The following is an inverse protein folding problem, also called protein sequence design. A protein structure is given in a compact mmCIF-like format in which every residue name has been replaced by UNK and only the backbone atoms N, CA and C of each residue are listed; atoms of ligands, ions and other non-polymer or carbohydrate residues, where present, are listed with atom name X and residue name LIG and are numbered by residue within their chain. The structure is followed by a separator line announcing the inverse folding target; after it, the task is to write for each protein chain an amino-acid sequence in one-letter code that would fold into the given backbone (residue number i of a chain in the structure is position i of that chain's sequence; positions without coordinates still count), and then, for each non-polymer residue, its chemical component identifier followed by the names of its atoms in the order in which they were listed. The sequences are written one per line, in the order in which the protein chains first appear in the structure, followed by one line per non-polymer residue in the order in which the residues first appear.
data_IF_509224604202
#
_entry.id   IF_509224604202
#
_cell.length_a   1.000
_cell.length_b   1.000
_cell.length_c   1.000
_cell.angle_alpha   90.00
_cell.angle_beta   90.00
_cell.angle_gamma   90.00
#
_symmetry.space_group_name_H-M   'P 1'
#
loop_
_entity.id
_entity.type
_entity.pdbx_description
1 polymer ?
#
# COMPACT_ATOMS: atom_id res chain seq x y z
N UNK A 1 -15.17 -63.36 31.68
CA UNK A 1 -14.07 -63.19 30.23
C UNK A 1 -14.84 -62.16 28.94
N UNK A 2 -14.07 -61.24 28.93
CA UNK A 2 -14.26 -60.63 27.50
C UNK A 2 -13.31 -59.88 27.75
N UNK A 3 -12.14 -59.88 26.94
CA UNK A 3 -11.45 -59.41 26.60
C UNK A 3 -11.48 -57.93 25.92
N UNK A 4 -10.82 -56.91 26.14
CA UNK A 4 -10.70 -55.22 25.47
C UNK A 4 -9.80 -55.50 24.62
N UNK A 5 -9.39 -55.64 23.49
CA UNK A 5 -8.66 -55.17 22.41
C UNK A 5 -8.18 -53.92 22.14
N UNK A 6 -7.76 -52.84 22.46
CA UNK A 6 -7.18 -52.09 22.29
C UNK A 6 -6.46 -51.83 21.21
N UNK A 7 -6.96 -51.37 20.18
CA UNK A 7 -6.11 -51.17 18.49
C UNK A 7 -4.76 -49.89 19.02
N UNK A 8 -3.61 -50.08 18.84
CA UNK A 8 -2.66 -49.48 19.13
C UNK A 8 -2.78 -48.89 17.58
N UNK A 9 -2.93 -47.31 16.79
CA UNK A 9 -2.32 -47.22 15.81
C UNK A 9 -0.95 -46.51 15.80
N UNK A 10 0.11 -46.88 14.95
CA UNK A 10 1.72 -46.58 14.85
C UNK A 10 1.54 -45.47 14.56
N UNK A 11 1.87 -44.62 15.43
CA UNK A 11 2.93 -42.96 15.22
C UNK A 11 4.01 -43.56 14.01
N UNK A 12 3.50 -42.76 12.55
CA UNK A 12 4.88 -42.41 11.67
C UNK A 12 4.93 -40.95 12.27
N UNK A 13 6.28 -41.29 12.44
CA UNK A 13 7.52 -40.20 12.39
C UNK A 13 7.89 -39.70 11.32
N UNK A 14 7.65 -38.82 10.48
CA UNK A 14 8.60 -38.93 9.53
C UNK A 14 9.19 -37.40 9.05
N UNK A 15 10.34 -37.43 8.84
CA UNK A 15 11.17 -35.54 9.03
C UNK A 15 11.30 -35.47 7.21
N UNK A 16 10.46 -33.71 7.89
CA UNK A 16 10.98 -33.11 7.01
C UNK A 16 10.81 -31.60 7.68
N UNK A 17 12.04 -31.40 8.16
CA UNK A 17 12.48 -30.07 8.48
C UNK A 17 13.48 -29.79 8.00
N UNK A 18 14.13 -30.51 6.89
CA UNK A 18 15.47 -29.96 6.51
C UNK A 18 15.44 -29.08 5.51
N UNK A 19 14.37 -28.61 4.48
CA UNK A 19 14.60 -28.16 3.64
C UNK A 19 13.90 -26.66 3.31
N UNK A 20 13.94 -25.83 4.42
CA UNK A 20 12.77 -24.54 4.49
C UNK A 20 14.44 -23.43 5.01
N UNK A 21 15.40 -23.88 5.06
CA UNK A 21 16.64 -22.91 5.49
C UNK A 21 17.87 -22.58 4.31
N UNK A 22 17.62 -23.21 3.43
CA UNK A 22 18.98 -23.05 1.60
C UNK A 22 18.34 -22.26 1.33
N UNK A 23 17.38 -21.65 0.95
CA UNK A 23 16.73 -20.79 -0.21
C UNK A 23 16.70 -19.17 0.24
N UNK A 24 16.46 -18.79 1.60
CA UNK A 24 16.81 -17.55 2.46
C UNK A 24 18.26 -16.81 2.46
N UNK A 25 19.36 -17.66 2.19
CA UNK A 25 20.41 -17.06 1.99
C UNK A 25 21.27 -17.00 0.73
N UNK A 26 20.64 -17.69 -0.55
CA UNK A 26 20.97 -16.96 -2.17
C UNK A 26 20.16 -15.42 -2.52
N UNK A 27 19.42 -15.31 -1.63
CA UNK A 27 18.41 -13.72 -2.25
C UNK A 27 19.33 -12.64 -1.27
N UNK A 28 20.26 -12.72 -0.41
CA UNK A 28 21.06 -11.55 0.18
C UNK A 28 22.48 -11.25 -0.20
N UNK A 29 22.97 -12.32 -0.94
CA UNK A 29 24.42 -12.30 -1.54
C UNK A 29 24.20 -11.43 -3.25
N UNK A 30 23.30 -11.39 -3.63
CA UNK A 30 23.21 -10.42 -5.50
C UNK A 30 22.70 -9.39 -5.09
N UNK A 31 22.46 -8.36 -3.81
CA UNK A 31 22.24 -7.33 -3.75
C UNK A 31 23.62 -6.86 -3.08
N UNK A 32 24.63 -7.23 -3.10
CA UNK A 32 26.14 -6.26 -2.41
C UNK A 32 26.66 -6.17 -3.50
N UNK A 33 26.96 -7.36 -5.01
CA UNK A 33 27.79 -6.93 -5.58
C UNK A 33 27.26 -5.66 -6.74
N UNK A 34 26.22 -5.22 -7.01
CA UNK A 34 25.65 -4.29 -8.01
C UNK A 34 25.97 -2.85 -7.43
N UNK A 35 26.77 -2.70 -5.97
CA UNK A 35 26.92 -1.44 -5.11
C UNK A 35 28.51 -1.05 -5.33
N UNK A 36 29.46 -2.10 -5.64
CA UNK A 36 30.90 -2.10 -5.84
C UNK A 36 31.64 -1.57 -7.28
N UNK A 37 31.02 -1.47 -8.56
CA UNK A 37 31.13 -1.19 -9.30
C UNK A 37 31.09 0.52 -10.10
N UNK A 38 30.73 0.77 -8.76
CA UNK A 38 30.49 2.73 -9.37
C UNK A 38 31.66 3.69 -9.25
N UNK A 39 32.32 3.12 -8.61
CA UNK A 39 33.23 4.01 -7.86
C UNK A 39 34.62 4.12 -8.10
N UNK A 40 35.34 3.58 -9.07
CA UNK A 40 36.41 3.11 -9.93
C UNK A 40 36.91 4.34 -11.25
N UNK A 41 36.48 5.75 -11.30
CA UNK A 41 37.18 6.09 -12.31
C UNK A 41 37.12 7.88 -11.85
N UNK A 42 37.92 8.39 -10.85
CA UNK A 42 38.50 9.73 -10.54
C UNK A 42 40.08 9.36 -10.42
N UNK A 43 41.18 9.47 -11.44
CA UNK A 43 42.53 9.91 -10.98
C UNK A 43 42.96 10.60 -11.85
N UNK A 44 44.12 11.97 -11.52
CA UNK A 44 44.50 13.00 -12.95
C UNK A 44 45.72 12.75 -12.72
N UNK A 45 45.50 12.57 -14.20
CA UNK A 45 47.23 12.27 -14.59
C UNK A 45 48.04 13.79 -14.60
N UNK A 46 49.26 13.89 -13.42
CA UNK A 46 50.01 15.02 -13.60
C UNK A 46 50.85 14.98 -14.62
N UNK A 47 51.83 16.50 -14.75
CA UNK A 47 52.34 17.04 -15.65
C UNK A 47 53.87 16.42 -15.91
N UNK A 48 53.94 16.27 -17.18
CA UNK A 48 55.33 16.22 -17.13
C UNK A 48 55.80 17.34 -18.34
N UNK A 49 56.83 18.82 -18.07
CA UNK A 49 56.85 19.59 -18.50
C UNK A 49 58.25 18.83 -19.68
N UNK A 50 58.49 19.54 -20.40
CA UNK A 50 59.87 19.71 -21.74
C UNK A 50 59.62 20.83 -22.36
N UNK A 51 60.69 21.39 -21.88
CA UNK A 51 61.30 23.43 -22.44
C UNK A 51 61.48 22.24 -24.16
N UNK A 52 61.36 23.49 -24.98
CA UNK A 52 62.25 24.09 -25.52
C UNK A 52 61.56 25.05 -27.08
N UNK A 53 61.77 26.78 -26.91
CA UNK A 53 61.85 27.28 -27.39
C UNK A 53 62.57 27.05 -28.74
N UNK A 54 62.44 27.82 -30.12
CA UNK A 54 62.29 29.20 -30.53
C UNK A 54 61.45 29.62 -31.53
N UNK A 55 61.13 30.41 -31.82
CA UNK A 55 61.05 31.80 -33.15
C UNK A 55 59.95 31.69 -33.81
N UNK A 56 58.89 33.16 -33.31
CA UNK A 56 58.65 34.02 -34.66
C UNK A 56 57.59 33.54 -35.77
N UNK A 57 56.63 34.78 -35.39
CA UNK A 57 55.63 35.05 -36.22
C UNK A 57 54.54 34.29 -36.59
N UNK A 58 53.47 34.42 -36.12
CA UNK A 58 51.61 34.76 -36.37
C UNK A 58 51.10 35.11 -35.06
N UNK A 59 50.86 36.11 -34.33
CA UNK A 59 50.50 36.21 -32.92
C UNK A 59 48.89 37.16 -33.38
N UNK A 60 48.21 37.05 -34.71
CA UNK A 60 46.93 37.40 -34.35
C UNK A 60 45.48 36.59 -35.32
N UNK A 61 45.49 35.26 -35.22
CA UNK A 61 45.23 34.07 -35.86
C UNK A 61 44.69 33.16 -34.25
N UNK A 62 45.32 33.00 -33.90
CA UNK A 62 45.38 32.25 -32.50
C UNK A 62 44.13 32.08 -31.20
N UNK A 63 44.06 34.24 -31.03
CA UNK A 63 43.39 34.23 -30.07
C UNK A 63 41.99 34.07 -30.50
N UNK A 64 41.53 34.36 -31.54
CA UNK A 64 40.24 34.21 -32.03
C UNK A 64 39.28 33.11 -31.78
N UNK A 65 39.91 31.74 -31.97
CA UNK A 65 39.72 30.46 -32.27
C UNK A 65 39.59 29.83 -30.80
N UNK A 66 40.45 30.35 -29.90
CA UNK A 66 40.77 29.76 -28.22
C UNK A 66 39.72 30.86 -27.68
N UNK A 67 38.58 31.98 -28.18
CA UNK A 67 37.65 32.26 -27.56
C UNK A 67 36.17 31.84 -27.88
N UNK A 68 36.38 31.34 -29.62
CA UNK A 68 34.96 30.27 -29.72
C UNK A 68 34.96 29.41 -29.59
N UNK A 69 35.75 28.26 -29.13
CA UNK A 69 35.98 27.49 -28.23
C UNK A 69 35.57 27.62 -26.81
N UNK A 70 36.12 28.07 -25.81
CA UNK A 70 35.68 28.61 -24.87
C UNK A 70 34.37 28.64 -24.66
N UNK A 71 33.63 29.93 -25.61
CA UNK A 71 32.57 30.14 -26.05
C UNK A 71 31.62 29.03 -25.96
N UNK A 72 31.55 27.96 -26.71
CA UNK A 72 31.46 26.99 -26.81
C UNK A 72 31.11 25.63 -26.18
N UNK A 73 32.29 25.59 -25.07
CA UNK A 73 32.60 24.50 -23.91
C UNK A 73 31.72 25.52 -22.65
N UNK A 74 31.29 26.70 -22.75
CA UNK A 74 30.77 27.12 -21.40
C UNK A 74 28.99 27.52 -22.39
N UNK A 75 28.83 27.19 -23.73
CA UNK A 75 27.19 27.07 -23.78
C UNK A 75 27.00 25.74 -23.53
N UNK A 76 28.01 24.54 -24.05
CA UNK A 76 27.56 23.31 -23.93
C UNK A 76 27.59 22.70 -22.06
N UNK A 77 28.08 23.43 -21.33
CA UNK A 77 28.20 23.41 -19.67
C UNK A 77 26.70 23.93 -19.40
N UNK A 78 26.15 24.99 -19.46
CA UNK A 78 25.27 25.66 -19.19
C UNK A 78 23.80 24.67 -20.15
N UNK A 79 23.80 24.34 -20.99
CA UNK A 79 22.83 23.46 -21.62
C UNK A 79 23.32 21.95 -20.88
N UNK A 80 23.71 21.13 -20.34
CA UNK A 80 24.25 20.34 -19.37
C UNK A 80 23.67 20.38 -18.23
N UNK A 81 23.80 21.28 -17.89
CA UNK A 81 23.36 21.81 -16.27
C UNK A 81 21.80 22.12 -16.42
N UNK A 82 21.21 22.85 -17.51
CA UNK A 82 19.79 22.93 -17.47
C UNK A 82 19.14 21.77 -17.80
N UNK A 83 19.85 20.43 -18.17
CA UNK A 83 19.36 19.68 -18.65
C UNK A 83 19.33 18.86 -17.33
N UNK A 84 20.74 18.92 -16.42
CA UNK A 84 20.14 17.97 -15.55
C UNK A 84 19.48 18.88 -14.32
N UNK A 85 19.41 20.03 -13.70
CA UNK A 85 18.14 20.39 -13.47
C UNK A 85 17.08 20.40 -13.97
N UNK A 86 16.58 19.69 -14.75
CA UNK A 86 15.17 19.59 -15.12
C UNK A 86 15.07 18.24 -15.11
N UNK A 87 16.38 16.99 -15.09
CA UNK A 87 16.43 16.24 -14.80
C UNK A 87 15.69 15.70 -13.17
N UNK A 88 16.61 16.60 -12.40
CA UNK A 88 16.73 16.54 -10.93
C UNK A 88 14.62 16.86 -10.31
N UNK A 89 14.32 18.04 -11.34
CA UNK A 89 13.27 18.63 -10.78
C UNK A 89 12.29 17.15 -11.17
N UNK A 90 11.99 16.78 -12.40
CA UNK A 90 11.24 15.60 -12.68
C UNK A 90 11.57 14.46 -12.07
N UNK A 91 12.89 14.05 -11.27
CA UNK A 91 12.57 12.85 -10.37
C UNK A 91 12.41 13.04 -9.35
N UNK A 92 12.64 14.15 -8.40
CA UNK A 92 11.49 14.78 -7.10
C UNK A 92 10.50 14.82 -7.51
N UNK A 93 9.53 14.97 -8.16
CA UNK A 93 8.61 14.84 -8.76
C UNK A 93 7.62 13.78 -9.11
N UNK A 94 8.24 12.68 -9.62
CA UNK A 94 8.42 11.53 -9.65
C UNK A 94 8.40 10.64 -8.21
N UNK A 95 9.32 10.62 -7.92
CA UNK A 95 9.08 10.18 -5.97
C UNK A 95 8.19 10.61 -5.39
N UNK A 96 8.12 11.73 -5.57
CA UNK A 96 6.71 12.19 -4.49
C UNK A 96 5.84 11.99 -5.22
N UNK A 97 5.30 11.48 -6.38
CA UNK A 97 4.46 10.84 -7.03
C UNK A 97 4.05 9.23 -6.72
N UNK A 98 5.19 8.41 -6.60
CA UNK A 98 5.21 7.64 -6.39
C UNK A 98 4.78 6.96 -4.44
N UNK A 99 5.66 8.00 -4.34
CA UNK A 99 5.23 7.92 -2.93
C UNK A 99 4.01 7.82 -2.33
N UNK A 100 2.58 8.62 -2.74
CA UNK A 100 1.56 8.95 -3.10
C UNK A 100 1.07 7.71 -3.56
N UNK A 101 1.00 7.48 -4.55
CA UNK A 101 0.83 6.13 -5.37
C UNK A 101 0.74 5.19 -4.88
N UNK A 102 1.56 4.22 -3.76
CA UNK A 102 2.67 3.53 -3.33
C UNK A 102 1.30 3.46 -2.10
N UNK A 103 1.26 4.93 -1.21
CA UNK A 103 0.48 4.60 0.18
C UNK A 103 -1.04 4.41 -0.63
N UNK A 104 -1.70 5.27 -1.38
CA UNK A 104 -2.85 4.58 -1.70
C UNK A 104 -3.05 3.41 -2.29
N UNK A 105 -2.35 2.33 -2.78
CA UNK A 105 -2.05 1.19 -3.39
C UNK A 105 -2.28 0.09 -1.72
N UNK A 106 -1.60 0.65 -0.79
CA UNK A 106 -1.79 -0.02 0.54
C UNK A 106 -3.21 0.62 1.21
N UNK A 107 -3.74 1.28 0.76
CA UNK A 107 -5.39 1.60 1.29
C UNK A 107 -6.24 0.80 0.69
N UNK A 108 -5.91 0.90 -0.75
CA UNK A 108 -6.82 -0.06 -1.44
C UNK A 108 -7.08 -0.97 -1.38
N UNK A 109 -5.25 -1.94 -1.17
CA UNK A 109 -5.32 -3.48 -0.93
C UNK A 109 -6.03 -3.52 0.27
N UNK A 110 -5.53 -3.32 1.43
CA UNK A 110 -6.31 -3.14 2.90
C UNK A 110 -7.74 -2.92 2.06
N UNK A 111 -8.51 -2.56 2.11
CA UNK A 111 -10.00 -2.12 1.86
C UNK A 111 -10.66 -3.03 0.97
N UNK A 112 -10.14 -3.91 -0.12
CA UNK A 112 -10.47 -4.97 -0.44
C UNK A 112 -9.96 -6.40 0.29
N UNK A 113 -9.34 -6.22 0.76
CA UNK A 113 -8.96 -7.50 1.85
C UNK A 113 -10.42 -7.28 2.51
N UNK A 114 -10.79 -6.04 3.39
CA UNK A 114 -11.99 -5.49 4.25
C UNK A 114 -13.15 -5.99 3.94
N UNK A 115 -13.14 -5.49 2.33
CA UNK A 115 -14.24 -5.66 1.78
C UNK A 115 -14.85 -7.13 1.63
N UNK A 116 -13.86 -8.45 1.38
CA UNK A 116 -13.99 -9.50 0.85
C UNK A 116 -14.57 -10.43 2.78
N UNK A 117 -14.02 -9.78 3.83
CA UNK A 117 -14.41 -10.05 5.07
C UNK A 117 -15.97 -10.03 5.19
N UNK A 118 -16.29 -8.52 4.82
CA UNK A 118 -17.57 -7.83 5.66
C UNK A 118 -18.64 -9.53 5.51
N UNK A 119 -18.91 -9.86 3.85
CA UNK A 119 -19.89 -10.93 4.35
C UNK A 119 -19.99 -12.21 5.08
N UNK A 120 -18.64 -12.58 5.93
CA UNK A 120 -18.44 -13.09 7.09
C UNK A 120 -18.92 -12.57 8.26
N UNK A 121 -18.74 -11.49 8.51
CA UNK A 121 -19.22 -10.98 9.62
C UNK A 121 -20.96 -10.52 9.24
N UNK A 122 -21.35 -10.31 8.39
CA UNK A 122 -22.84 -10.25 8.14
C UNK A 122 -23.85 -11.67 8.32
N UNK A 123 -22.85 -12.39 7.85
CA UNK A 123 -23.70 -14.28 8.43
C UNK A 123 -23.43 -14.38 9.85
N UNK A 124 -22.74 -13.63 9.98
CA UNK A 124 -21.99 -14.00 12.09
C UNK A 124 -23.41 -13.02 12.91
N UNK A 125 -23.98 -11.75 12.20
CA UNK A 125 -24.82 -11.06 12.78
C UNK A 125 -25.99 -11.61 12.49
N UNK A 126 -26.06 -12.19 11.32
CA UNK A 126 -27.51 -12.92 11.01
C UNK A 126 -28.26 -14.43 11.72
N UNK A 127 -26.97 -15.03 12.16
CA UNK A 127 -26.54 -15.88 13.23
C UNK A 127 -26.73 -15.75 14.15
N UNK A 128 -26.28 -14.61 14.87
CA UNK A 128 -26.35 -14.10 16.56
C UNK A 128 -27.85 -13.91 16.19
N UNK A 129 -28.58 -12.94 15.24
CA UNK A 129 -30.13 -12.62 15.60
C UNK A 129 -31.12 -14.29 15.65
N UNK A 130 -30.50 -14.87 15.29
CA UNK A 130 -31.66 -16.22 15.11
C UNK A 130 -31.17 -17.15 15.93
N UNK A 131 -29.97 -16.57 17.06
CA UNK A 131 -29.73 -17.72 18.43
C UNK A 131 -30.51 -16.88 19.08
N UNK A 132 -30.65 -18.49 20.12
CA UNK A 132 -31.68 -18.33 21.51
C UNK A 132 -30.86 -17.55 22.65
N UNK A 133 -31.20 -16.71 23.10
CA UNK A 133 -30.64 -15.79 24.10
C UNK A 133 -29.91 -16.29 25.38
N UNK A 134 -30.84 -17.81 25.58
CA UNK A 134 -29.35 -18.28 26.54
C UNK A 134 -29.04 -19.61 26.50
N UNK A 135 -28.18 -19.44 25.12
CA UNK A 135 -27.75 -20.42 24.50
C UNK A 135 -26.32 -20.18 24.83
N UNK A 136 -25.39 -21.15 25.40
CA UNK A 136 -23.65 -20.95 26.06
C UNK A 136 -23.07 -20.99 24.29
N UNK A 137 -22.95 -21.60 23.47
CA UNK A 137 -22.56 -21.60 21.85
C UNK A 137 -23.02 -19.95 21.38
N UNK A 138 -24.23 -19.61 21.68
CA UNK A 138 -24.30 -18.14 20.94
C UNK A 138 -23.37 -17.11 21.88
N UNK A 139 -23.34 -17.59 23.12
CA UNK A 139 -22.32 -16.70 23.72
C UNK A 139 -21.05 -16.47 23.63
N UNK A 140 -20.49 -18.14 23.17
CA UNK A 140 -19.33 -17.72 22.71
C UNK A 140 -18.97 -17.48 21.09
N UNK A 141 -20.18 -17.37 20.45
CA UNK A 141 -19.82 -16.36 19.04
C UNK A 141 -20.24 -15.36 19.01
N UNK A 142 -20.98 -14.92 20.26
CA UNK A 142 -20.65 -13.17 20.86
C UNK A 142 -19.56 -12.66 21.00
N UNK A 143 -18.91 -13.62 22.15
CA UNK A 143 -17.26 -13.24 21.93
C UNK A 143 -16.52 -13.45 21.02
N UNK A 144 -16.26 -14.32 19.80
CA UNK A 144 -15.82 -13.99 18.82
C UNK A 144 -16.01 -13.03 18.05
N UNK A 145 -17.35 -12.67 17.84
CA UNK A 145 -17.79 -11.61 17.09
C UNK A 145 -17.40 -10.13 17.77
N UNK A 146 -17.29 -9.86 18.79
CA UNK A 146 -16.97 -8.80 19.75
C UNK A 146 -15.47 -8.27 19.69
N UNK A 147 -14.72 -9.20 19.10
CA UNK A 147 -12.81 -9.55 19.53
C UNK A 147 -12.74 -9.16 17.74
N UNK A 148 -13.45 -9.44 16.57
CA UNK A 148 -13.26 -9.64 15.44
C UNK A 148 -13.68 -8.09 15.06
N UNK A 149 -14.84 -7.53 15.96
CA UNK A 149 -15.14 -6.12 15.78
C UNK A 149 -14.12 -5.07 16.24
N UNK A 150 -13.43 -5.95 17.72
CA UNK A 150 -12.30 -4.96 17.68
C UNK A 150 -10.92 -4.60 17.42
N UNK A 151 -10.52 -6.14 16.62
CA UNK A 151 -9.62 -6.15 15.93
C UNK A 151 -10.01 -4.87 14.20
N UNK A 152 -11.28 -5.04 13.74
CA UNK A 152 -11.55 -4.30 12.83
C UNK A 152 -11.24 -2.28 13.61
N UNK A 153 -11.98 -1.80 14.66
CA UNK A 153 -11.78 -0.77 15.14
C UNK A 153 -10.03 -0.53 15.51
N UNK A 154 -8.91 -1.46 15.75
CA UNK A 154 -7.92 -1.39 15.82
C UNK A 154 -7.14 -1.02 14.48
N UNK A 155 -7.71 -1.77 13.23
CA UNK A 155 -7.26 -1.37 12.07
C UNK A 155 -7.77 0.25 11.52
N UNK A 156 -9.00 0.40 11.54
CA UNK A 156 -9.43 1.54 12.02
C UNK A 156 -10.37 1.42 10.66
N UNK A 157 -11.12 0.44 10.99
CA UNK A 157 -12.65 -0.16 10.07
C UNK A 157 -13.70 -0.06 10.97
N UNK A 158 -14.47 1.58 10.83
CA UNK A 158 -15.53 1.35 11.15
C UNK A 158 -16.78 1.42 10.97
N UNK A 159 -18.27 0.61 11.54
CA UNK A 159 -19.44 0.43 11.11
C UNK A 159 -20.05 1.60 10.88
N UNK A 160 -20.90 2.56 9.47
CA UNK A 160 -21.51 3.70 9.29
C UNK A 160 -22.58 3.27 10.30
N UNK A 161 -23.06 4.38 11.23
CA UNK A 161 -24.24 4.69 12.08
C UNK A 161 -25.80 4.94 10.99
N UNK A 162 -25.86 4.36 10.72
CA UNK A 162 -27.17 5.14 9.69
C UNK A 162 -28.50 5.47 10.27
N UNK A 163 -29.01 4.21 10.87
CA UNK A 163 -30.59 4.29 11.94
C UNK A 163 -30.59 5.33 12.49
N UNK A 164 -31.74 5.99 12.23
CA UNK A 164 -32.42 7.18 12.91
C UNK A 164 -31.47 8.78 12.00
N UNK A 165 -30.28 8.69 11.14
CA UNK A 165 -30.12 9.50 10.59
C UNK A 165 -30.21 9.97 9.21
N UNK A 166 -30.14 11.47 8.52
CA UNK A 166 -30.30 11.99 7.36
C UNK A 166 -29.54 10.54 6.55
N UNK A 167 -30.34 10.40 5.42
CA UNK A 167 -29.55 9.33 4.13
C UNK A 167 -28.61 10.44 3.73
N UNK A 168 -27.21 10.05 3.61
CA UNK A 168 -26.38 10.43 2.83
C UNK A 168 -25.87 9.55 1.18
N UNK A 169 -25.89 10.18 0.45
CA UNK A 169 -25.67 9.34 -0.81
C UNK A 169 -24.13 8.81 -0.90
N UNK A 170 -22.87 9.63 -0.04
CA UNK A 170 -22.26 8.74 -0.32
C UNK A 170 -21.94 8.10 0.88
N UNK A 171 -22.70 7.63 1.85
CA UNK A 171 -22.24 6.54 3.07
C UNK A 171 -23.65 5.45 2.99
N UNK A 172 -24.57 5.80 2.22
CA UNK A 172 -26.03 4.85 2.48
C UNK A 172 -26.33 4.58 0.96
N UNK A 173 -26.93 3.70 1.01
CA UNK A 173 -27.80 3.26 0.01
C UNK A 173 -29.26 2.42 0.33
N UNK A 174 -30.14 3.47 -0.61
CA UNK A 174 -31.12 3.33 -0.34
C UNK A 174 -31.63 2.10 -0.89
N UNK A 175 -32.27 0.88 -0.48
CA UNK A 175 -32.88 -0.11 -1.76
C UNK A 175 -34.33 -0.39 -1.38
N UNK A 176 -35.40 0.56 0.06
CA UNK A 176 -36.79 0.68 0.00
C UNK A 176 -37.01 2.09 0.41
N UNK A 177 -38.21 2.59 0.09
CA UNK A 177 -38.45 3.56 0.24
C UNK A 177 -40.05 3.43 1.39
N UNK A 178 -40.28 3.89 2.32
CA UNK A 178 -41.83 3.82 3.22
C UNK A 178 -41.91 5.39 3.56
N UNK A 179 -43.12 5.36 3.46
CA UNK A 179 -44.43 6.49 3.94
C UNK A 179 -44.39 6.66 5.31
N UNK A 180 -43.87 6.62 5.98
CA UNK A 180 -43.75 7.09 7.87
C UNK A 180 -44.16 8.21 8.26
N UNK A 181 -45.29 8.59 8.69
CA UNK A 181 -45.67 10.12 9.25
C UNK A 181 -45.02 10.13 10.52
N UNK A 182 -44.29 9.25 10.90
CA UNK A 182 -43.62 9.32 12.76
C UNK A 182 -42.53 10.02 12.09
N UNK A 183 -41.94 9.75 11.37
CA UNK A 183 -40.08 9.79 10.86
C UNK A 183 -40.01 10.77 9.92
N UNK A 184 -39.60 11.77 9.93
CA UNK A 184 -39.04 13.21 9.36
C UNK A 184 -38.91 12.19 7.43
N UNK A 185 -38.99 13.22 6.98
CA UNK A 185 -38.27 12.75 5.14
C UNK A 185 -36.99 12.78 5.18
N UNK A 186 -36.51 11.74 4.46
CA UNK A 186 -34.86 11.21 4.53
C UNK A 186 -34.14 10.89 5.54
N UNK A 187 -34.75 10.53 6.45
CA UNK A 187 -34.34 9.27 7.18
C UNK A 187 -34.33 8.45 6.99
N UNK A 188 -33.53 7.45 7.53
CA UNK A 188 -33.18 6.42 7.40
C UNK A 188 -34.05 5.58 9.04
N UNK A 189 -34.82 4.75 8.66
CA UNK A 189 -35.86 3.82 9.02
C UNK A 189 -35.05 2.48 9.84
N UNK A 190 -34.50 1.70 8.84
CA UNK A 190 -34.18 0.87 9.06
C UNK A 190 -33.15 -0.02 8.08
N UNK A 191 -31.70 -0.63 8.98
CA UNK A 191 -30.56 -0.84 8.00
C UNK A 191 -30.81 -2.22 7.86
N UNK A 192 -30.31 -2.83 6.67
CA UNK A 192 -30.59 -4.39 6.17
C UNK A 192 -29.01 -4.67 5.97
N UNK A 193 -28.40 -3.98 5.70
CA UNK A 193 -26.48 -4.59 5.62
C UNK A 193 -25.76 -3.18 6.12
N UNK A 194 -24.96 -3.77 7.36
CA UNK A 194 -24.40 -2.39 7.80
C UNK A 194 -22.98 -2.09 6.76
N UNK A 195 -23.07 -0.89 7.06
CA UNK A 195 -21.40 0.05 5.89
C UNK A 195 -20.76 -0.43 6.66
N UNK A 196 -19.47 -0.05 5.97
CA UNK A 196 -18.08 0.10 6.82
C UNK A 196 -17.50 1.07 6.08
N UNK A 197 -16.35 1.89 6.35
CA UNK A 197 -15.47 2.68 6.48
C UNK A 197 -14.07 2.06 6.81
N UNK A 198 -13.53 2.34 5.71
CA UNK A 198 -11.65 2.23 6.40
C UNK A 198 -11.23 3.51 6.17
N UNK A 199 -10.57 3.93 7.36
CA UNK A 199 -9.99 5.57 7.31
C UNK A 199 -11.21 6.37 7.28
N UNK A 200 -10.63 7.33 5.50
CA UNK A 200 -11.38 8.28 5.26
C UNK A 200 -12.30 7.83 3.83
N UNK A 201 -11.97 6.54 3.96
CA UNK A 201 -12.59 5.78 2.59
C UNK A 201 -14.45 5.09 3.38
N UNK A 202 -15.27 4.97 2.21
CA UNK A 202 -16.50 3.79 2.28
C UNK A 202 -15.75 2.38 1.52
N UNK A 203 -15.56 1.73 1.97
CA UNK A 203 -15.31 -0.19 1.47
C UNK A 203 -16.64 -0.59 1.19
N UNK A 204 -17.56 -0.06 2.09
CA UNK A 204 -19.16 -1.06 1.88
C UNK A 204 -20.24 0.13 2.20
N UNK A 205 -21.49 0.81 1.61
CA UNK A 205 -22.08 1.70 1.82
C UNK A 205 -23.55 0.46 2.78
N UNK A 206 -23.78 1.28 3.30
CA UNK A 206 -24.96 0.58 4.15
C UNK A 206 -26.33 0.93 3.44
N UNK A 207 -26.96 -0.43 3.42
CA UNK A 207 -28.24 -0.91 2.78
C UNK A 207 -29.26 -0.34 3.70
N UNK A 208 -30.00 0.56 3.05
CA UNK A 208 -30.72 1.44 4.15
C UNK A 208 -32.53 1.37 3.61
N UNK A 209 -33.38 1.39 4.44
CA UNK A 209 -34.69 2.09 3.94
C UNK A 209 -34.79 3.29 4.88
N UNK A 210 -35.26 3.93 3.61
CA UNK A 210 -35.79 5.65 3.73
C UNK A 210 -36.98 6.06 4.20
N UNK A 211 -37.42 7.15 5.29
CA UNK A 211 -39.16 7.52 5.37
C UNK A 211 -39.04 8.58 4.17
N UNK A 212 -39.78 8.47 3.82
CA UNK A 212 -40.41 9.63 2.56
C UNK A 212 -41.32 10.31 2.37
#
# INVERSE_FOLDING_TARGET
MTGVQTCALPILTDGSEEEAADTAQTAEEETSEETAQAEEAEQPAQEEESQKEPETKTKTSFFGKKKKEKDKFEQQIEELTDRLKRSMAEFDNYRKRTEKEKSSMYIIGARDIVEKMLPIVDNFERGLAQAPEKDPFAEGMKMIYKQMMTAFDEMGVKPIEAVGKEFDPNLHNAVMHVEDESVGENIVVEEFQKGYTYKDFVVRHSMVKVAN
#
